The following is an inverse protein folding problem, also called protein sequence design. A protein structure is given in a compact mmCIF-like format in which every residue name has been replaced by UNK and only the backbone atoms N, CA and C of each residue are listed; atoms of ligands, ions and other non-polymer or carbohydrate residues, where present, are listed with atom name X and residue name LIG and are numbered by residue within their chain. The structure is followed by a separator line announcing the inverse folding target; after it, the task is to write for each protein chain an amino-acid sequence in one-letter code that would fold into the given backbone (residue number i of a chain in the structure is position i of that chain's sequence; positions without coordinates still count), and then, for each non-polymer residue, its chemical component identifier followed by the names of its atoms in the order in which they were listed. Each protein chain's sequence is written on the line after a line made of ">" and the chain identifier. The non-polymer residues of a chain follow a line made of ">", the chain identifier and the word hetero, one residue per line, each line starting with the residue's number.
data_IF_243305054661
#
_entry.id   IF_243305054661
#
_cell.length_a   1.000
_cell.length_b   1.000
_cell.length_c   1.000
_cell.angle_alpha   90.00
_cell.angle_beta   90.00
_cell.angle_gamma   90.00
#
_symmetry.space_group_name_H-M   'P 1'
#
loop_
_entity.id
_entity.type
_entity.pdbx_description
1 polymer ?
#
# COMPACT_ATOMS: atom_id res chain seq x y z
N UNK A 1 50.35 -22.82 17.16
CA UNK A 1 49.45 -22.97 16.70
C UNK A 1 47.98 -21.84 17.03
N UNK A 2 48.09 -21.03 15.80
CA UNK A 2 47.23 -19.68 15.64
C UNK A 2 45.39 -20.35 15.87
N UNK A 3 45.00 -20.24 16.28
CA UNK A 3 43.47 -20.62 16.05
C UNK A 3 42.47 -19.36 15.37
N UNK A 4 42.08 -19.50 14.33
CA UNK A 4 41.45 -18.46 13.57
C UNK A 4 40.11 -18.97 13.80
N UNK A 5 39.63 -18.16 14.71
CA UNK A 5 37.74 -17.55 15.33
C UNK A 5 37.67 -16.97 13.63
N UNK A 6 36.49 -17.95 13.04
CA UNK A 6 35.68 -17.68 12.03
C UNK A 6 34.61 -17.21 12.67
N UNK A 7 34.05 -15.90 12.95
CA UNK A 7 33.51 -15.44 13.09
C UNK A 7 32.15 -15.33 11.95
N UNK A 8 31.06 -16.45 12.28
CA UNK A 8 30.10 -16.56 11.04
C UNK A 8 28.96 -15.62 11.75
N UNK A 9 29.44 -14.67 10.61
CA UNK A 9 27.97 -13.93 10.62
C UNK A 9 26.78 -14.24 10.25
N UNK A 10 25.92 -14.36 11.15
CA UNK A 10 24.28 -15.31 10.71
C UNK A 10 23.68 -13.93 9.85
N UNK A 11 23.77 -14.04 8.20
CA UNK A 11 22.79 -13.02 7.62
C UNK A 11 21.68 -13.45 7.89
N UNK A 12 20.98 -12.83 8.65
CA UNK A 12 19.31 -12.88 8.89
C UNK A 12 18.91 -12.17 7.78
N UNK A 13 18.87 -13.19 6.76
CA UNK A 13 17.61 -12.47 5.51
C UNK A 13 16.25 -12.58 6.14
N UNK A 14 15.82 -11.17 6.41
CA UNK A 14 14.21 -10.58 6.86
C UNK A 14 13.97 -10.55 5.54
N UNK A 15 13.33 -11.74 5.50
CA UNK A 15 12.36 -11.95 4.29
C UNK A 15 11.24 -11.20 4.26
N UNK A 16 11.19 -9.98 3.34
CA UNK A 16 9.89 -9.26 3.42
C UNK A 16 8.64 -10.42 3.18
N UNK A 17 7.84 -10.44 4.54
CA UNK A 17 6.95 -11.26 4.28
C UNK A 17 5.59 -10.02 4.30
N UNK A 18 4.51 -10.58 3.43
CA UNK A 18 3.11 -9.83 3.13
C UNK A 18 2.91 -8.50 4.27
N UNK A 19 2.92 -7.55 3.84
CA UNK A 19 2.53 -6.57 4.30
C UNK A 19 1.56 -5.69 4.96
N UNK A 20 0.56 -6.47 4.35
CA UNK A 20 -1.31 -6.56 4.73
C UNK A 20 -1.20 -7.63 6.10
N UNK A 21 -1.32 -7.65 6.88
CA UNK A 21 -1.50 -7.74 8.36
C UNK A 21 -0.07 -7.28 9.43
N UNK A 22 0.51 -6.45 8.83
CA UNK A 22 1.43 -5.68 9.14
C UNK A 22 1.18 -4.90 10.33
N UNK A 23 1.59 -4.75 11.85
CA UNK A 23 1.28 -3.66 12.71
C UNK A 23 1.90 -2.44 12.11
N UNK A 24 1.43 -1.13 13.13
CA UNK A 24 1.97 -0.24 12.58
C UNK A 24 3.75 -0.15 12.93
N UNK A 25 4.12 -0.86 14.00
CA UNK A 25 5.66 -0.64 14.56
C UNK A 25 6.33 -1.83 13.30
N UNK A 26 6.32 -2.49 12.64
CA UNK A 26 6.12 -3.57 12.21
C UNK A 26 6.28 -3.02 10.63
N UNK A 27 5.78 -2.47 10.44
CA UNK A 27 5.49 -1.02 9.05
C UNK A 27 6.45 -0.15 9.36
N UNK A 28 7.09 0.52 10.49
CA UNK A 28 8.25 1.78 10.53
C UNK A 28 9.42 1.29 11.21
N UNK A 29 9.23 -0.38 11.58
CA UNK A 29 10.58 -0.82 11.18
C UNK A 29 11.10 -0.60 9.66
N UNK A 30 10.41 -0.83 8.68
CA UNK A 30 10.76 -1.50 7.24
C UNK A 30 10.99 -0.14 6.55
N UNK A 31 9.86 0.59 6.72
CA UNK A 31 9.75 2.17 5.95
C UNK A 31 10.17 3.19 6.99
N UNK A 32 11.04 3.52 7.99
CA UNK A 32 11.08 4.12 9.18
C UNK A 32 9.69 4.89 9.51
N UNK A 33 10.06 5.84 9.64
CA UNK A 33 9.27 6.79 10.65
C UNK A 33 8.11 7.48 9.58
N UNK A 34 6.57 7.48 9.84
CA UNK A 34 6.12 8.14 9.29
C UNK A 34 6.06 9.52 8.97
N UNK A 35 5.74 9.99 7.80
CA UNK A 35 5.69 11.30 7.03
C UNK A 35 4.27 12.12 6.87
N UNK A 36 3.67 13.35 7.50
CA UNK A 36 2.59 13.84 7.34
C UNK A 36 2.16 14.61 6.15
N UNK A 37 3.57 14.97 5.74
CA UNK A 37 3.71 15.71 4.41
C UNK A 37 3.10 14.90 3.46
N UNK A 38 3.51 13.63 3.20
CA UNK A 38 3.23 12.28 2.08
C UNK A 38 1.61 12.24 2.17
N UNK A 39 0.57 13.03 2.94
CA UNK A 39 -0.68 12.44 2.57
C UNK A 39 -1.03 13.98 2.28
N UNK A 40 -1.64 14.54 1.15
CA UNK A 40 -1.96 16.04 0.89
C UNK A 40 -3.80 16.06 1.69
N UNK A 41 -3.96 17.06 1.55
CA UNK A 41 -5.37 17.38 1.94
C UNK A 41 -6.57 17.06 1.49
N UNK A 42 -6.09 16.78 0.54
CA UNK A 42 -7.44 16.16 -0.51
C UNK A 42 -7.38 14.85 -0.76
N UNK A 43 -6.40 14.41 -0.02
CA UNK A 43 -6.05 12.52 0.05
C UNK A 43 -7.30 11.65 0.85
N UNK A 44 -8.13 10.87 0.03
CA UNK A 44 -9.14 10.13 0.95
C UNK A 44 -8.20 9.04 1.49
N UNK A 45 -8.59 9.06 3.00
CA UNK A 45 -8.22 7.81 3.76
C UNK A 45 -8.77 6.55 2.75
N UNK A 46 -7.86 5.70 3.08
CA UNK A 46 -7.86 4.08 2.05
C UNK A 46 -9.08 3.08 2.69
N UNK A 47 -8.90 3.47 3.89
CA UNK A 47 -10.70 2.95 5.14
C UNK A 47 -10.99 3.62 5.33
N UNK A 48 -11.83 4.75 5.47
CA UNK A 48 -12.68 5.10 6.09
C UNK A 48 -12.80 4.93 7.60
N UNK A 49 -12.31 6.02 8.37
CA UNK A 49 -12.59 5.46 9.67
C UNK A 49 -11.22 4.40 10.31
N UNK A 50 -10.34 4.35 9.36
CA UNK A 50 -9.14 3.76 9.83
C UNK A 50 -7.62 4.91 10.46
N UNK A 51 -6.79 4.29 10.87
CA UNK A 51 -5.56 5.04 11.12
C UNK A 51 -4.61 4.84 9.54
N UNK A 52 -4.63 6.17 9.38
CA UNK A 52 -3.39 5.90 7.90
C UNK A 52 -2.04 6.57 8.32
N UNK A 53 -1.30 5.93 7.58
CA UNK A 53 0.47 6.06 7.39
C UNK A 53 0.67 6.28 6.13
N UNK A 54 1.63 6.95 6.09
CA UNK A 54 1.84 7.20 4.64
C UNK A 54 3.99 7.32 5.50
N UNK A 55 4.43 6.91 4.29
CA UNK A 55 5.50 6.74 4.63
C UNK A 55 6.36 6.88 2.67
N UNK A 56 7.45 7.43 3.12
CA UNK A 56 8.68 7.61 2.22
C UNK A 56 9.88 6.05 2.12
N UNK A 57 9.98 5.62 1.31
CA UNK A 57 10.86 4.43 1.26
C UNK A 57 11.71 4.37 -0.16
N UNK A 58 12.64 4.79 -0.80
CA UNK A 58 13.58 4.69 -1.64
C UNK A 58 12.90 5.40 -3.16
N UNK A 59 12.32 6.27 -2.91
CA UNK A 59 11.42 6.99 -3.90
C UNK A 59 9.67 6.70 -4.15
N UNK A 60 9.65 5.76 -2.97
CA UNK A 60 8.54 5.29 -2.95
C UNK A 60 7.51 5.96 -1.93
N UNK A 61 6.39 6.24 -2.39
CA UNK A 61 5.09 6.69 -0.87
C UNK A 61 4.72 5.23 -1.19
N UNK A 62 4.39 5.38 0.01
CA UNK A 62 3.86 4.12 0.72
C UNK A 62 2.53 4.22 1.49
N UNK A 63 1.45 4.12 1.21
CA UNK A 63 0.21 4.63 2.30
C UNK A 63 -0.21 3.47 2.69
N UNK A 64 -0.70 2.92 3.94
CA UNK A 64 -0.93 2.24 4.69
C UNK A 64 -2.26 2.55 5.73
N UNK A 65 -3.69 1.93 5.84
CA UNK A 65 -4.75 1.88 6.73
C UNK A 65 -4.51 0.54 7.32
N UNK A 66 -4.95 1.01 8.51
CA UNK A 66 -5.09 0.46 10.30
C UNK A 66 -6.28 -0.11 10.21
N UNK A 67 -6.62 -0.98 10.70
CA UNK A 67 -8.00 -1.01 11.86
C UNK A 67 -7.56 -1.94 12.76
N UNK A 68 -8.21 -1.88 13.83
CA UNK A 68 -7.26 -2.78 15.14
C UNK A 68 -6.09 -2.53 15.74
N UNK A 69 -4.79 -1.63 14.89
CA UNK A 69 -3.60 -1.70 14.68
C UNK A 69 -2.91 -2.92 13.69
N UNK A 70 -3.87 -3.40 12.74
CA UNK A 70 -3.53 -4.10 11.78
C UNK A 70 -3.64 -3.97 10.32
N UNK A 71 -2.58 -3.90 9.39
CA UNK A 71 -2.52 -3.09 8.06
C UNK A 71 -3.66 -3.87 7.45
N UNK A 72 -4.85 -3.53 6.20
CA UNK A 72 -5.80 -3.95 5.63
C UNK A 72 -6.01 -3.50 4.37
N UNK A 73 -5.42 -2.06 4.35
CA UNK A 73 -5.05 -1.21 2.72
C UNK A 73 -3.31 -0.62 2.45
N UNK A 74 -3.13 -0.94 1.86
CA UNK A 74 -1.99 -0.49 1.52
C UNK A 74 -1.53 0.03 -0.10
N UNK A 75 -1.27 0.92 -0.63
CA UNK A 75 -0.91 1.63 -1.74
C UNK A 75 0.59 2.17 -2.18
N UNK A 76 0.99 2.05 -3.03
CA UNK A 76 2.62 2.05 -3.21
C UNK A 76 2.79 2.86 -4.93
N UNK A 77 2.86 3.87 -4.30
CA UNK A 77 3.03 5.19 -5.61
C UNK A 77 4.48 5.76 -5.76
N UNK A 78 5.27 5.89 -6.74
CA UNK A 78 6.28 6.63 -7.05
C UNK A 78 5.85 8.18 -6.78
N UNK A 79 7.23 8.92 -5.57
CA UNK A 79 7.13 10.20 -5.69
C UNK A 79 7.12 11.01 -7.13
N UNK A 80 6.40 11.87 -7.45
CA UNK A 80 6.63 12.90 -8.14
C UNK A 80 7.88 13.57 -8.76
N UNK A 81 8.13 12.94 -10.00
CA UNK A 81 9.71 13.95 -9.91
C UNK A 81 9.18 15.09 -11.00
N UNK A 82 9.94 16.24 -10.23
CA UNK A 82 9.57 17.37 -10.55
C UNK A 82 7.70 18.30 -10.88
N UNK A 83 6.89 17.30 -9.87
CA UNK A 83 5.91 17.55 -9.45
C UNK A 83 4.53 16.51 -10.80
N UNK A 84 5.53 15.93 -11.34
CA UNK A 84 4.81 14.68 -12.33
C UNK A 84 4.67 13.55 -11.83
N UNK A 85 3.66 13.32 -11.75
CA UNK A 85 3.60 12.28 -11.15
C UNK A 85 4.20 10.49 -12.36
N UNK A 86 5.05 9.63 -11.65
CA UNK A 86 5.86 8.41 -12.40
C UNK A 86 5.19 7.34 -12.53
N UNK A 87 4.54 6.83 -13.77
CA UNK A 87 4.23 5.61 -14.14
C UNK A 87 4.89 4.22 -13.69
N UNK A 88 4.11 3.51 -12.90
CA UNK A 88 4.84 2.21 -12.18
C UNK A 88 5.08 0.97 -13.77
N UNK A 89 6.27 0.25 -13.56
CA UNK A 89 6.40 -0.59 -14.35
C UNK A 89 5.78 -1.73 -14.20
N UNK A 90 5.77 -2.62 -14.89
CA UNK A 90 4.87 -4.43 -15.21
C UNK A 90 6.28 -5.01 -14.14
N UNK A 91 7.55 -4.80 -14.45
CA UNK A 91 8.49 -5.34 -13.47
C UNK A 91 8.67 -4.59 -12.02
N UNK A 92 7.91 -3.86 -11.63
CA UNK A 92 7.78 -3.10 -10.02
C UNK A 92 6.80 -3.52 -9.58
N UNK A 93 5.86 -3.65 -10.36
CA UNK A 93 4.32 -4.34 -9.86
C UNK A 93 4.78 -5.60 -9.48
N UNK A 94 5.27 -6.42 -10.17
CA UNK A 94 5.37 -7.75 -10.08
C UNK A 94 6.64 -8.29 -8.44
N UNK A 95 7.36 -7.25 -8.80
CA UNK A 95 7.99 -7.17 -7.38
C UNK A 95 7.31 -6.36 -6.33
N UNK A 96 6.90 -5.80 -6.38
CA UNK A 96 6.21 -5.66 -4.99
C UNK A 96 4.77 -6.66 -4.90
N UNK A 97 3.72 -7.13 -5.83
CA UNK A 97 2.86 -8.36 -6.17
C UNK A 97 4.33 -9.59 -5.34
N UNK A 98 5.26 -9.92 -5.71
CA UNK A 98 6.32 -11.03 -5.09
C UNK A 98 6.57 -10.62 -3.40
N UNK A 99 6.93 -9.77 -2.95
CA UNK A 99 7.15 -9.14 -1.70
C UNK A 99 6.13 -9.10 -0.52
N UNK A 100 4.97 -9.34 -1.41
CA UNK A 100 3.69 -8.89 -1.01
C UNK A 100 2.67 -10.37 -0.84
N UNK A 101 3.29 -11.30 -1.28
CA UNK A 101 3.21 -12.69 -1.30
C UNK A 101 2.63 -13.32 0.17
N UNK A 102 3.77 -13.53 0.98
CA UNK A 102 4.18 -14.16 2.18
C UNK A 102 4.46 -15.83 1.69
N UNK A 103 3.39 -16.14 2.62
CA UNK A 103 3.25 -17.97 1.88
C UNK A 103 2.03 -18.01 0.95
N UNK A 104 1.83 -16.99 0.69
CA UNK A 104 0.00 -17.00 -0.62
C UNK A 104 0.88 -17.04 -1.98
N UNK A 105 0.11 -17.03 -2.84
CA UNK A 105 -0.06 -16.91 -4.36
C UNK A 105 -0.62 -16.09 -5.00
N UNK A 106 -0.29 -14.74 -6.04
CA UNK A 106 -0.94 -14.15 -6.35
C UNK A 106 -1.70 -14.71 -7.86
N UNK A 107 -2.87 -14.34 -8.44
CA UNK A 107 -3.27 -14.44 -9.40
C UNK A 107 -4.05 -13.74 -10.24
N UNK A 108 -3.72 -13.54 -11.38
CA UNK A 108 -3.50 -12.33 -12.12
C UNK A 108 -5.28 -12.41 -12.80
N UNK A 109 -6.38 -11.74 -12.20
CA UNK A 109 -7.38 -12.15 -13.22
C UNK A 109 -7.41 -10.92 -14.41
N UNK A 110 -8.15 -11.86 -15.59
CA UNK A 110 -8.32 -11.06 -17.33
C UNK A 110 -8.72 -10.03 -16.86
N UNK A 111 -8.09 -8.92 -17.42
CA UNK A 111 -8.94 -7.63 -17.13
C UNK A 111 -9.79 -7.25 -18.44
N UNK A 112 -10.80 -7.47 -18.12
CA UNK A 112 -11.88 -6.48 -18.57
C UNK A 112 -12.34 -4.99 -18.73
N UNK A 113 -11.58 -4.91 -19.76
CA UNK A 113 -11.33 -3.11 -20.41
C UNK A 113 -12.83 -2.94 -19.60
N UNK A 114 -12.99 -1.63 -18.65
CA UNK A 114 -14.26 -1.16 -18.44
C UNK A 114 -15.08 -0.34 -19.71
N UNK A 115 -15.95 -0.80 -19.92
CA UNK A 115 -17.12 -0.21 -21.52
C UNK A 115 -17.15 1.18 -21.43
N UNK A 116 -16.58 1.55 -20.31
CA UNK A 116 -16.30 3.51 -20.83
C UNK A 116 -15.42 3.67 -21.44
N UNK A 117 -14.11 2.92 -21.36
CA UNK A 117 -12.92 3.07 -21.77
C UNK A 117 -12.74 2.64 -22.81
N UNK A 118 -13.69 1.77 -23.31
CA UNK A 118 -13.60 1.50 -24.80
C UNK A 118 -13.23 1.95 -25.99
N UNK A 119 -12.37 2.66 -26.37
CA UNK A 119 -12.22 3.38 -27.41
C UNK A 119 -11.39 4.49 -27.31
N UNK A 120 -10.88 4.62 -25.95
CA UNK A 120 -10.15 5.44 -25.72
C UNK A 120 -8.26 5.11 -25.53
N UNK A 121 -8.58 3.58 -25.73
CA UNK A 121 -7.29 2.66 -26.14
C UNK A 121 -6.22 3.07 -26.83
N UNK A 122 -6.80 3.36 -28.39
CA UNK A 122 -5.88 3.87 -29.61
C UNK A 122 -5.11 5.20 -28.95
N UNK A 123 -5.39 5.95 -28.13
CA UNK A 123 -4.95 7.17 -28.07
C UNK A 123 -3.84 7.28 -27.23
N UNK A 124 -4.10 6.53 -26.03
CA UNK A 124 -3.14 6.40 -24.83
C UNK A 124 -2.69 5.15 -24.77
N UNK A 125 -2.23 4.91 -25.21
CA UNK A 125 -1.31 2.84 -25.09
C UNK A 125 -0.63 2.94 -23.64
N UNK A 126 -1.80 2.13 -22.64
CA UNK A 126 -1.07 1.99 -21.35
C UNK A 126 -1.27 2.78 -20.59
N UNK A 127 -2.31 3.58 -20.69
CA UNK A 127 -2.92 4.66 -19.80
C UNK A 127 -4.02 4.34 -18.70
N UNK A 128 -4.93 3.25 -19.27
CA UNK A 128 -6.15 3.07 -18.36
C UNK A 128 -5.97 1.29 -18.37
N UNK A 129 -4.75 0.45 -18.41
CA UNK A 129 -4.76 -0.35 -18.05
C UNK A 129 -5.38 -0.76 -16.86
N UNK A 130 -6.31 -1.36 -15.96
CA UNK A 130 -6.57 -1.87 -14.82
C UNK A 130 -6.48 -3.51 -15.02
N UNK A 131 -5.10 -3.94 -14.17
CA UNK A 131 -4.39 -4.69 -14.08
C UNK A 131 -5.12 -5.34 -12.72
N UNK A 132 -5.63 -6.51 -12.17
CA UNK A 132 -5.82 -7.26 -11.01
C UNK A 132 -5.17 -8.82 -10.69
N UNK A 133 -5.30 -8.63 -9.78
CA UNK A 133 -5.09 -10.07 -8.94
C UNK A 133 -5.83 -10.58 -7.68
N UNK A 134 -5.70 -11.42 -7.53
CA UNK A 134 -6.18 -11.97 -6.70
C UNK A 134 -5.43 -13.43 -5.72
N UNK A 135 -5.26 -13.16 -4.45
CA UNK A 135 -4.17 -13.83 -3.60
C UNK A 135 -5.11 -15.33 -2.87
N UNK A 136 -4.23 -16.36 -2.96
CA UNK A 136 -5.01 -17.51 -2.31
C UNK A 136 -5.99 -17.39 -1.12
N UNK A 137 -5.45 -16.42 -0.17
CA UNK A 137 -6.49 -15.75 0.90
C UNK A 137 -7.49 -14.97 0.58
N UNK A 138 -7.61 -14.82 -0.38
CA UNK A 138 -8.35 -13.86 -0.84
C UNK A 138 -8.38 -12.10 -1.11
N UNK A 139 -7.67 -12.03 -0.21
CA UNK A 139 -6.49 -10.22 -0.70
C UNK A 139 -6.33 -9.93 -2.26
N UNK A 140 -6.38 -8.93 -2.45
CA UNK A 140 -6.70 -8.31 -4.26
C UNK A 140 -5.53 -7.07 -3.98
N UNK A 141 -5.24 -6.90 -5.86
CA UNK A 141 -3.97 -6.12 -5.67
C UNK A 141 -4.96 -5.35 -6.99
N UNK A 142 -4.70 -4.08 -7.20
CA UNK A 142 -4.82 -3.48 -8.22
C UNK A 142 -4.42 -2.57 -9.10
N UNK A 143 -3.72 -1.86 -9.91
CA UNK A 143 -3.51 -0.51 -10.20
C UNK A 143 -4.13 0.24 -10.87
N UNK A 144 -3.75 1.44 -10.78
CA UNK A 144 -4.79 2.44 -10.95
C UNK A 144 -4.23 3.48 -12.08
N UNK A 145 -4.45 3.65 -13.18
CA UNK A 145 -4.25 4.25 -14.28
C UNK A 145 -2.61 4.15 -14.58
N UNK A 146 -1.63 3.18 -14.20
CA UNK A 146 -0.79 2.97 -14.24
C UNK A 146 0.22 3.52 -12.98
N UNK A 147 -0.32 4.22 -12.46
CA UNK A 147 0.16 5.44 -11.57
C UNK A 147 0.12 4.53 -9.46
N UNK A 148 -0.92 3.67 -9.62
CA UNK A 148 -0.92 3.28 -7.80
C UNK A 148 -0.84 1.83 -8.01
N UNK A 149 -0.36 0.74 -7.34
CA UNK A 149 -0.86 -0.37 -7.05
C UNK A 149 -1.18 -0.52 -5.02
N UNK A 150 -3.05 -0.62 -5.86
CA UNK A 150 -3.36 -0.90 -4.24
C UNK A 150 -3.22 -2.70 -4.06
N UNK A 151 -3.43 -2.75 -2.63
CA UNK A 151 -3.31 -3.84 -1.89
C UNK A 151 -4.32 -3.69 -0.87
N UNK A 152 -5.48 -4.90 -0.80
CA UNK A 152 -6.77 -4.82 0.49
C UNK A 152 -6.48 -6.48 1.00
N UNK A 153 -6.90 -6.40 2.17
CA UNK A 153 -7.45 -7.78 2.88
C UNK A 153 -8.44 -8.43 2.55
N UNK A 154 -8.77 -9.35 2.59
CA UNK A 154 -10.33 -9.86 2.32
C UNK A 154 -11.12 -9.28 3.06
N UNK A 155 -11.19 -8.55 4.30
CA UNK A 155 -11.98 -8.20 5.45
C UNK A 155 -12.02 -6.67 5.16
N UNK A 156 -10.86 -6.17 4.13
CA UNK A 156 -10.61 -4.41 4.21
C UNK A 156 -12.17 -3.83 3.95
N UNK A 157 -13.02 -4.20 2.93
CA UNK A 157 -14.25 -3.59 2.52
C UNK A 157 -15.65 -3.89 3.92
N UNK A 158 -15.17 -4.99 4.36
CA UNK A 158 -16.35 -5.24 5.62
C UNK A 158 -16.09 -4.54 7.03
N UNK A 159 -15.10 -4.16 6.81
CA UNK A 159 -14.19 -3.22 7.70
C UNK A 159 -14.39 -1.76 7.50
N UNK A 160 -14.44 -0.99 6.38
CA UNK A 160 -14.60 -0.17 6.30
C UNK A 160 -16.38 0.26 6.26
N UNK A 161 -17.33 -1.10 5.84
CA UNK A 161 -18.39 -0.95 6.42
C UNK A 161 -19.32 -0.62 7.32
N UNK A 162 -18.20 -1.22 8.49
CA UNK A 162 -18.64 -1.07 10.00
C UNK A 162 -18.23 -0.13 10.62
N UNK A 163 -17.00 0.42 10.25
CA UNK A 163 -16.65 1.79 10.55
C UNK A 163 -16.94 2.83 10.41
N UNK A 164 -17.72 2.82 8.98
CA UNK A 164 -18.67 3.88 8.74
C UNK A 164 -20.15 4.28 8.95
N UNK A 165 -19.97 3.02 9.43
CA UNK A 165 -21.61 2.70 10.53
C UNK A 165 -21.46 3.09 11.87
N UNK A 166 -20.49 3.58 12.77
CA UNK A 166 -20.09 4.10 13.71
C UNK A 166 -20.29 5.49 13.98
N UNK A 167 -20.86 5.98 15.05
CA UNK A 167 -20.83 7.57 15.28
C UNK A 167 -19.79 7.99 15.53
N UNK A 168 -19.65 9.44 14.21
CA UNK A 168 -18.11 10.11 14.14
C UNK A 168 -17.90 10.53 15.60
N UNK A 169 -16.57 10.07 16.04
CA UNK A 169 -16.13 10.72 17.92
C UNK A 169 -16.58 11.66 17.38
N UNK A 170 -16.95 12.75 19.23
CA UNK A 170 -17.34 13.78 19.02
C UNK A 170 -16.00 14.58 18.64
N UNK A 171 -15.62 15.47 17.55
CA UNK A 171 -15.36 16.31 17.31
C UNK A 171 -14.25 17.38 18.61
N UNK A 172 -13.07 16.54 18.70
CA UNK A 172 -12.10 17.42 19.51
C UNK A 172 -12.43 18.49 19.09
N UNK A 173 -12.54 19.80 19.50
CA UNK A 173 -12.80 21.42 19.58
C UNK A 173 -11.52 21.14 19.29
N UNK A 174 -10.34 21.80 18.87
CA UNK A 174 -8.93 22.43 18.77
C UNK A 174 -8.86 22.98 20.44
N UNK A 175 -8.60 22.91 21.47
CA UNK A 175 -8.36 23.86 21.82
C UNK A 175 -7.34 24.79 21.79
N UNK A 176 -8.62 26.27 21.66
CA UNK A 176 -8.08 27.68 21.50
C UNK A 176 -6.71 28.09 22.38
N UNK A 177 -5.48 28.22 21.97
CA UNK A 177 -4.85 28.88 22.84
C UNK A 177 -4.99 29.78 23.28
N UNK A 178 -4.99 29.89 24.42
CA UNK A 178 -5.35 30.38 25.82
C UNK A 178 -4.38 31.91 25.61
N UNK A 179 -4.83 32.92 25.17
CA UNK A 179 -4.35 34.48 25.70
C UNK A 179 -4.01 34.79 26.96
#
# INVERSE_FOLDING_TARGET
>A
MKILAISAALLVTITAHARLGETVGQAQLRYGQPREDLTGPNDKPLIAGGLEKAYEYQGWRVRASYVDGICHRIEYAHLPVDGVPVQLTDAEVAKILEAEKGKFSWKEEKSKTPPQFKGLEQGIKGAFKLNKWERSDKAKAETALGLVLKLESRDADDLEKKLGKMPKPPGVKPALPGF
#
